data_IF_233773514214
#
_entry.id   IF_233773514214
#
_cell.length_a   1.000
_cell.length_b   1.000
_cell.length_c   1.000
_cell.angle_alpha   90.00
_cell.angle_beta   90.00
_cell.angle_gamma   90.00
#
_symmetry.space_group_name_H-M   'P 1'
#
loop_
_entity.id
_entity.type
_entity.pdbx_description
1 polymer ?
#
# COMPACT_ATOMS: atom_id res chain seq x y z
N UNK A 1 11.21 10.36 -9.42
CA UNK A 1 10.16 11.10 -8.90
C UNK A 1 9.89 12.59 -8.88
N UNK A 2 11.24 13.18 -7.88
CA UNK A 2 11.31 14.31 -7.74
C UNK A 2 11.72 15.03 -8.92
N UNK A 3 12.57 14.60 -9.78
CA UNK A 3 12.71 15.12 -10.92
C UNK A 3 11.67 15.56 -12.15
N UNK A 4 10.79 14.34 -12.33
CA UNK A 4 9.76 14.14 -12.96
C UNK A 4 8.55 15.19 -12.32
N UNK A 5 8.49 15.62 -11.31
CA UNK A 5 7.36 16.77 -11.03
C UNK A 5 5.70 15.94 -10.72
N UNK A 6 6.36 14.31 -10.23
CA UNK A 6 5.19 13.48 -9.82
C UNK A 6 4.33 14.23 -8.97
N UNK A 7 2.98 13.98 -9.35
CA UNK A 7 1.82 14.15 -8.35
C UNK A 7 2.04 13.47 -6.95
N UNK A 8 2.23 12.22 -7.11
CA UNK A 8 2.43 10.87 -6.13
C UNK A 8 3.26 9.98 -6.54
N UNK A 9 4.05 8.82 -5.45
CA UNK A 9 4.69 7.87 -5.11
C UNK A 9 3.58 6.93 -4.78
N UNK A 10 3.76 6.12 -5.28
CA UNK A 10 3.37 4.45 -4.72
C UNK A 10 4.31 3.49 -4.98
N UNK A 11 5.20 3.05 -3.69
CA UNK A 11 5.82 1.91 -4.40
C UNK A 11 5.61 0.37 -3.86
N UNK A 12 5.34 -0.43 -4.78
CA UNK A 12 4.71 -1.70 -4.66
C UNK A 12 5.42 -2.72 -4.16
N UNK A 13 5.32 -3.25 -3.08
CA UNK A 13 6.48 -4.27 -2.84
C UNK A 13 5.59 -5.72 -1.94
N UNK A 14 6.40 -7.27 -1.54
CA UNK A 14 6.17 -8.07 -0.75
C UNK A 14 6.73 -8.17 0.03
N UNK A 15 6.26 -8.55 1.82
CA UNK A 15 7.44 -8.39 2.58
C UNK A 15 7.65 -9.31 2.86
N UNK A 16 8.61 -9.77 3.95
CA UNK A 16 9.07 -11.02 3.93
C UNK A 16 9.29 -10.92 6.06
N UNK A 17 9.04 -11.61 6.91
CA UNK A 17 9.61 -12.09 7.88
C UNK A 17 9.78 -13.69 8.63
N UNK A 18 10.49 -13.40 9.58
CA UNK A 18 11.45 -15.15 10.08
C UNK A 18 10.06 -15.95 10.31
N UNK A 19 9.28 -15.63 10.85
CA UNK A 19 7.47 -16.28 10.86
C UNK A 19 6.87 -16.65 10.17
N UNK A 20 7.22 -17.52 9.30
CA UNK A 20 6.55 -18.08 7.76
C UNK A 20 5.29 -18.10 8.36
N UNK A 21 4.84 -17.81 8.88
CA UNK A 21 2.98 -17.36 9.25
C UNK A 21 2.42 -16.13 9.49
N UNK A 22 3.43 -15.12 9.10
CA UNK A 22 3.05 -13.70 8.86
C UNK A 22 2.57 -13.44 7.71
N UNK A 23 0.92 -13.23 7.66
CA UNK A 23 0.60 -12.60 6.01
C UNK A 23 -0.20 -11.03 6.83
N UNK A 24 -0.57 -10.30 5.63
CA UNK A 24 -1.79 -9.40 5.63
C UNK A 24 -1.42 -8.47 4.82
N UNK A 25 -1.76 -7.50 4.37
CA UNK A 25 -1.61 -6.21 4.11
C UNK A 25 -1.29 -4.99 4.68
N UNK A 26 -0.49 -4.34 4.17
CA UNK A 26 -0.24 -3.06 5.04
C UNK A 26 -0.08 -2.34 3.73
N UNK A 27 0.15 -0.56 4.63
CA UNK A 27 0.58 0.35 3.56
C UNK A 27 1.39 1.49 5.03
N UNK A 28 2.54 1.60 4.14
CA UNK A 28 3.23 2.75 4.63
C UNK A 28 3.31 4.06 4.68
N UNK A 29 3.49 5.07 5.58
CA UNK A 29 3.94 6.35 5.56
C UNK A 29 5.20 6.45 6.26
N UNK A 30 6.04 8.13 6.08
CA UNK A 30 6.71 8.05 6.72
C UNK A 30 6.68 8.82 7.92
N UNK A 31 6.67 8.50 9.37
CA UNK A 31 6.40 9.18 10.73
C UNK A 31 6.07 10.77 10.57
N UNK A 32 7.40 11.42 9.73
CA UNK A 32 6.68 13.10 9.32
C UNK A 32 5.60 13.05 8.41
N UNK A 33 5.10 12.37 7.65
CA UNK A 33 4.35 12.74 6.87
C UNK A 33 3.02 13.74 6.64
N UNK A 34 3.03 14.07 5.62
CA UNK A 34 1.50 15.23 5.71
C UNK A 34 0.15 14.62 5.82
N UNK A 35 -0.77 15.34 6.20
CA UNK A 35 -2.18 14.60 6.17
C UNK A 35 -2.70 14.08 5.10
N UNK A 36 -2.23 14.71 3.96
CA UNK A 36 -2.47 14.52 2.31
C UNK A 36 -1.85 12.93 1.97
N UNK A 37 -0.83 12.78 2.74
CA UNK A 37 0.12 11.75 2.48
C UNK A 37 -0.90 10.30 2.87
N UNK A 38 -1.28 10.92 4.49
CA UNK A 38 -2.24 9.46 4.82
C UNK A 38 -3.31 9.33 4.79
N UNK A 39 -4.60 10.44 3.56
CA UNK A 39 -5.51 9.87 2.82
C UNK A 39 -5.35 9.32 2.27
N UNK A 40 -4.02 9.50 1.13
CA UNK A 40 -3.38 8.30 0.16
C UNK A 40 -3.94 7.21 0.20
N UNK A 41 -2.68 7.06 1.72
CA UNK A 41 -2.75 5.71 2.62
C UNK A 41 -4.17 5.00 2.82
N UNK A 42 -5.07 6.13 3.16
CA UNK A 42 -5.90 5.44 3.88
C UNK A 42 -7.02 4.99 2.95
N UNK A 43 -7.08 5.92 1.45
CA UNK A 43 -7.98 5.09 0.28
C UNK A 43 -7.48 3.98 -0.48
N UNK A 44 -6.13 3.97 -0.48
CA UNK A 44 -5.46 2.54 -1.03
C UNK A 44 -5.51 1.24 -0.23
N UNK A 45 -5.26 1.33 1.24
CA UNK A 45 -5.62 0.33 2.46
C UNK A 45 -6.77 -0.04 1.94
N UNK A 46 -7.55 0.94 2.64
CA UNK A 46 -9.40 0.36 2.65
C UNK A 46 -9.86 -0.28 1.11
N UNK A 47 -9.62 0.01 -0.53
CA UNK A 47 -9.38 -0.40 -1.01
C UNK A 47 -8.85 -1.85 -1.44
N UNK A 48 -7.71 -1.92 -0.84
CA UNK A 48 -7.07 -3.24 -1.07
C UNK A 48 -7.80 -4.40 0.26
N UNK A 49 -8.80 -3.82 1.36
CA UNK A 49 -9.15 -4.84 2.01
C UNK A 49 -10.29 -4.74 1.39
N UNK A 50 -10.97 -3.92 1.04
CA UNK A 50 -12.51 -4.31 0.25
C UNK A 50 -12.61 -5.03 -0.91
N UNK A 51 -11.33 -5.28 -1.53
CA UNK A 51 -10.86 -6.36 -2.95
C UNK A 51 -10.46 -7.48 -2.36
N UNK A 52 -9.83 -7.74 -0.99
CA UNK A 52 -9.55 -8.83 -0.65
C UNK A 52 -10.23 -9.22 1.05
N UNK A 53 -11.61 -9.26 1.32
CA UNK A 53 -12.12 -9.67 2.16
C UNK A 53 -11.57 -10.20 3.28
N UNK A 54 -11.05 -11.45 2.66
CA UNK A 54 -10.83 -12.36 3.78
C UNK A 54 -8.65 -12.15 4.00
N UNK A 55 -8.16 -11.25 3.52
CA UNK A 55 -7.04 -10.90 4.03
C UNK A 55 -6.87 -10.56 5.34
N UNK A 56 -6.01 -10.40 6.11
CA UNK A 56 -5.48 -9.80 7.34
C UNK A 56 -4.83 -8.21 6.96
N UNK A 57 -5.84 -7.43 7.57
CA UNK A 57 -5.66 -6.04 7.36
C UNK A 57 -4.29 -5.26 8.56
N UNK A 58 -3.50 -5.32 8.09
CA UNK A 58 -2.19 -4.42 9.14
C UNK A 58 -2.27 -3.20 9.36
N UNK A 59 -3.31 -2.40 8.55
CA UNK A 59 -3.66 -1.22 8.54
C UNK A 59 -2.28 -0.20 8.09
N UNK A 60 -2.61 1.29 9.09
CA UNK A 60 -1.18 2.12 7.90
C UNK A 60 -0.60 1.94 9.07
N UNK A 61 1.21 1.71 8.66
CA UNK A 61 2.13 1.78 9.14
C UNK A 61 3.23 3.01 9.23
N UNK A 62 3.63 3.28 9.91
CA UNK A 62 4.68 4.45 9.92
C UNK A 62 6.30 3.96 9.95
N UNK A 63 6.90 4.21 8.75
CA UNK A 63 8.04 3.47 8.42
C UNK A 63 9.20 4.62 8.21
N UNK A 64 10.63 4.61 8.31
CA UNK A 64 11.63 5.39 7.98
C UNK A 64 12.62 4.87 6.65
N UNK A 65 11.46 5.00 5.80
CA UNK A 65 11.62 3.72 4.40
C UNK A 65 12.44 5.37 3.22
N UNK A 66 13.35 5.28 3.05
CA UNK A 66 13.90 6.00 1.83
C UNK A 66 13.59 6.68 1.08
N UNK A 67 12.45 5.57 0.34
CA UNK A 67 11.43 6.14 -0.79
C UNK A 67 10.16 7.00 -0.10
N UNK A 68 10.00 7.15 1.26
CA UNK A 68 8.99 7.78 1.67
C UNK A 68 9.34 9.10 2.60
N UNK A 69 10.87 8.94 2.80
CA UNK A 69 11.31 9.87 3.55
C UNK A 69 12.20 11.10 2.72
N UNK A 70 12.81 10.33 1.29
CA UNK A 70 13.23 11.86 0.61
C UNK A 70 12.48 12.18 -0.56
N UNK A 71 11.03 11.91 -0.88
CA UNK A 71 10.31 11.90 -1.90
C UNK A 71 9.39 13.23 -1.68
N UNK A 72 9.11 14.15 -2.30
CA UNK A 72 8.98 15.78 -2.18
C UNK A 72 7.10 15.65 -1.92
N UNK A 73 6.79 15.04 -2.77
CA UNK A 73 5.38 14.40 -3.44
C UNK A 73 4.76 13.62 -2.26
N UNK A 74 3.23 13.26 -1.55
CA UNK A 74 2.56 12.43 -1.21
C UNK A 74 3.43 10.81 -1.66
N UNK A 75 4.03 9.90 -0.78
CA UNK A 75 4.58 8.92 -0.99
C UNK A 75 3.96 7.76 0.22
N UNK A 76 3.80 6.55 -0.58
CA UNK A 76 3.33 5.79 0.13
C UNK A 76 4.32 4.35 -0.38
N UNK A 77 3.95 3.44 0.61
CA UNK A 77 4.36 2.28 0.50
C UNK A 77 3.94 1.00 0.53
N UNK A 78 3.21 -0.05 0.09
CA UNK A 78 2.32 -1.03 -0.18
C UNK A 78 2.94 -2.47 0.12
N UNK A 79 2.63 -2.65 1.07
CA UNK A 79 3.40 -4.30 1.15
C UNK A 79 1.84 -5.32 1.26
N UNK A 80 2.28 -6.12 -0.31
CA UNK A 80 0.91 -6.80 -0.72
C UNK A 80 0.53 -7.84 0.01
N UNK A 81 1.66 -8.50 0.35
CA UNK A 81 1.31 -9.99 1.21
C UNK A 81 2.54 -10.18 1.75
N UNK A 82 3.46 -11.33 2.37
CA UNK A 82 4.43 -11.84 2.92
C UNK A 82 5.04 -12.76 1.81
N UNK A 83 6.26 -12.81 1.09
CA UNK A 83 6.63 -13.44 0.54
C UNK A 83 7.07 -14.76 1.15
N UNK A 84 7.35 -14.74 2.55
CA UNK A 84 7.89 -15.89 3.08
C UNK A 84 7.02 -16.54 4.11
N UNK A 85 5.84 -16.67 3.61
CA UNK A 85 4.77 -17.55 3.82
C UNK A 85 4.38 -18.21 2.30
N UNK A 86 4.07 -19.55 2.91
CA UNK A 86 3.82 -20.48 1.15
C UNK A 86 2.44 -19.90 0.75
N UNK A 87 1.14 -19.74 1.72
CA UNK A 87 -0.07 -19.36 1.63
C UNK A 87 0.05 -18.27 0.44
N UNK A 88 0.68 -17.06 0.71
CA UNK A 88 0.37 -15.55 0.46
C UNK A 88 1.77 -15.79 -0.89
N UNK A 89 2.36 -16.15 -0.86
CA UNK A 89 3.45 -16.28 -1.88
C UNK A 89 2.83 -17.05 -3.43
N UNK A 90 2.01 -18.01 -2.71
CA UNK A 90 1.39 -18.57 -4.12
C UNK A 90 0.43 -17.42 -4.37
N UNK A 91 -0.46 -16.67 -3.58
CA UNK A 91 -1.41 -15.36 -3.92
C UNK A 91 -0.60 -14.74 -4.57
N UNK A 92 0.85 -14.28 -4.46
CA UNK A 92 1.11 -13.36 -5.08
C UNK A 92 1.49 -13.74 -6.34
N UNK A 93 2.10 -14.78 -6.67
CA UNK A 93 2.43 -15.49 -7.50
C UNK A 93 1.32 -15.52 -8.74
N UNK A 94 0.07 -15.60 -8.84
CA UNK A 94 -1.26 -15.74 -9.54
C UNK A 94 -1.56 -14.23 -10.30
N UNK A 95 -1.42 -14.23 -11.32
CA UNK A 95 -2.04 -13.05 -12.54
C UNK A 95 -3.05 -12.67 -12.32
N UNK A 96 -4.19 -13.38 -11.90
CA UNK A 96 -5.59 -12.62 -11.77
C UNK A 96 -5.59 -11.53 -9.91
N UNK A 97 -4.60 -12.20 -9.19
CA UNK A 97 -4.14 -11.64 -7.64
C UNK A 97 -3.47 -10.42 -7.81
N UNK A 98 -2.60 -10.51 -8.92
CA UNK A 98 -1.84 -9.63 -8.99
C UNK A 98 -2.54 -7.98 -10.09
N UNK A 99 -3.40 -8.26 -10.82
CA UNK A 99 -4.42 -7.97 -11.10
C UNK A 99 -5.04 -7.20 -10.47
N UNK A 100 -5.79 -7.80 -9.47
CA UNK A 100 -6.45 -7.27 -8.08
C UNK A 100 -6.22 -6.37 -7.81
N UNK A 101 -4.88 -6.49 -7.04
CA UNK A 101 -3.94 -5.93 -5.92
C UNK A 101 -3.68 -4.45 -7.07
N UNK A 102 -3.48 -4.45 -8.13
CA UNK A 102 -3.34 -3.22 -8.69
C UNK A 102 -4.47 -2.36 -9.40
N UNK A 103 -5.61 -3.51 -9.58
CA UNK A 103 -6.85 -2.27 -9.44
C UNK A 103 -7.13 -1.23 -8.25
N UNK A 104 -7.11 -2.65 -7.31
CA UNK A 104 -7.52 -1.39 -5.99
C UNK A 104 -6.42 -0.49 -5.23
N UNK A 105 -4.91 -0.78 -5.83
CA UNK A 105 -4.67 0.32 -5.29
C UNK A 105 -4.77 1.54 -6.49
N UNK A 106 -4.59 1.28 -7.43
CA UNK A 106 -5.42 2.63 -8.57
C UNK A 106 -6.82 2.85 -8.28
N UNK A 107 -7.66 2.35 -7.71
CA UNK A 107 -8.69 2.87 -7.40
C UNK A 107 -8.97 3.99 -6.23
N UNK A 108 -7.95 2.79 -4.95
CA UNK A 108 -7.68 3.87 -4.09
C UNK A 108 -6.60 5.60 -4.25
N UNK A 109 -5.89 5.21 -5.49
CA UNK A 109 -5.36 6.26 -5.92
C UNK A 109 -6.58 7.29 -6.63
N UNK A 110 -7.49 7.25 -7.12
CA UNK A 110 -8.44 7.71 -8.10
C UNK A 110 -9.44 8.49 -6.59
N UNK A 111 -10.25 8.10 -5.95
CA UNK A 111 -10.51 8.39 -4.91
C UNK A 111 -9.62 9.11 -4.08
N UNK A 112 -9.23 9.31 -4.08
CA UNK A 112 -7.59 10.18 -3.10
C UNK A 112 -7.66 11.19 -4.07
N UNK A 113 -7.70 11.40 -5.79
CA UNK A 113 -7.42 12.32 -6.32
C UNK A 113 -8.58 12.95 -6.72
N UNK A 114 -9.70 12.28 -6.03
CA UNK A 114 -11.12 13.16 -6.44
C UNK A 114 -11.46 14.20 -5.47
N UNK A 115 -10.65 14.04 -4.42
CA UNK A 115 -10.45 14.92 -3.33
C UNK A 115 -11.85 14.22 -2.39
N UNK A 116 -12.34 12.84 -1.91
CA UNK A 116 -13.11 12.55 -1.23
C UNK A 116 -12.59 11.99 0.01
N UNK A 117 -13.23 12.13 0.87
CA UNK A 117 -12.98 12.79 2.09
C UNK A 117 -12.91 11.69 2.78
N UNK A 118 -11.89 11.07 3.61
CA UNK A 118 -11.60 9.70 4.22
C UNK A 118 -12.02 9.46 5.54
N UNK A 119 -14.01 9.07 5.62
CA UNK A 119 -14.36 8.97 6.69
C UNK A 119 -14.28 7.95 6.65
N UNK A 120 -13.51 7.20 6.29
CA UNK A 120 -13.42 5.23 6.33
C UNK A 120 -12.76 5.13 7.84
#
# INVERSE_FOLDING_TARGET
ANLWEADLVVSIHADAFHKITAKGISTHVHPRSSLDTRILARWVQAKLIENFVNHVNRGIRESDFHILRETEMPAILVECEFLSNPETRRFLREPENQLGLAKAISNGINLYAEGESSEI
#
